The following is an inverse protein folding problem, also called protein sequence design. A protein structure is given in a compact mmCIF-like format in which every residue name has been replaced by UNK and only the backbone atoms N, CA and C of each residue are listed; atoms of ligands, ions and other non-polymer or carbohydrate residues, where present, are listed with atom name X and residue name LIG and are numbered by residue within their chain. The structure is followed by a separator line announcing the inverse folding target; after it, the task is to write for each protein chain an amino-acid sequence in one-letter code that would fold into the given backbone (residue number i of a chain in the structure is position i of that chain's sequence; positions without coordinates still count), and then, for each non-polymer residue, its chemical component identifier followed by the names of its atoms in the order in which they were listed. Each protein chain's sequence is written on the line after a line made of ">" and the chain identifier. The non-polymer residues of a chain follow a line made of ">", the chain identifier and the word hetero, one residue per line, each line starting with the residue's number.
data_IF_577961428109
#
_entry.id   IF_577961428109
#
_cell.length_a   1.000
_cell.length_b   1.000
_cell.length_c   1.000
_cell.angle_alpha   90.00
_cell.angle_beta   90.00
_cell.angle_gamma   90.00
#
_symmetry.space_group_name_H-M   'P 1'
#
loop_
_entity.id
_entity.type
_entity.pdbx_description
1 polymer ?
#
# COMPACT_ATOMS: atom_id res chain seq x y z
N UNK A 1 -29.20 -0.87 -20.89
CA UNK A 1 -27.66 -0.27 -21.04
C UNK A 1 -27.14 -2.05 -20.48
N UNK A 2 -26.08 -1.79 -20.76
CA UNK A 2 -25.44 -2.93 -20.23
C UNK A 2 -24.15 -2.89 -19.96
N UNK A 3 -24.40 -3.33 -18.57
CA UNK A 3 -23.15 -2.67 -17.40
C UNK A 3 -21.49 -4.25 -17.71
N UNK A 4 -20.34 -3.89 -17.83
CA UNK A 4 -18.99 -4.49 -18.05
C UNK A 4 -18.18 -4.32 -16.38
N UNK A 5 -17.86 -5.39 -16.29
CA UNK A 5 -16.99 -5.45 -15.33
C UNK A 5 -16.06 -5.23 -15.38
N UNK A 6 -14.92 -4.26 -15.49
CA UNK A 6 -13.83 -4.13 -15.54
C UNK A 6 -12.67 -4.37 -14.35
N UNK A 7 -11.22 -4.67 -14.63
CA UNK A 7 -10.71 -4.91 -13.45
C UNK A 7 -9.49 -4.26 -13.66
N UNK A 8 -8.57 -3.29 -12.84
CA UNK A 8 -7.35 -2.27 -13.08
C UNK A 8 -6.94 -2.88 -11.97
N UNK A 9 -5.23 -3.97 -11.97
CA UNK A 9 -4.52 -4.31 -11.04
C UNK A 9 -3.25 -3.30 -10.95
N UNK A 10 -2.57 -3.07 -9.94
CA UNK A 10 -1.76 -2.20 -9.61
C UNK A 10 -0.38 -2.74 -8.78
N UNK A 11 0.32 -3.05 -9.22
CA UNK A 11 1.40 -3.66 -8.64
C UNK A 11 2.54 -2.12 -8.00
N UNK A 12 3.01 -2.42 -6.80
CA UNK A 12 4.09 -1.31 -6.36
C UNK A 12 4.97 -2.18 -5.57
N UNK A 13 6.24 -2.26 -6.06
CA UNK A 13 7.43 -2.36 -5.11
C UNK A 13 8.25 -1.44 -4.34
N UNK A 14 7.84 -1.95 -2.91
CA UNK A 14 8.93 -0.70 -1.64
C UNK A 14 10.14 -1.77 -1.87
N UNK A 15 11.16 -1.31 -2.58
CA UNK A 15 12.22 -1.62 -2.61
C UNK A 15 13.21 -1.52 -1.67
N UNK A 16 13.56 -0.20 -1.20
CA UNK A 16 14.44 0.42 -0.96
C UNK A 16 13.41 1.66 -0.08
N UNK A 17 14.29 2.39 1.66
CA UNK A 17 13.69 3.38 2.17
C UNK A 17 15.33 4.06 2.23
N UNK A 18 15.07 4.93 2.04
CA UNK A 18 16.44 6.11 2.02
C UNK A 18 16.18 7.24 2.96
N UNK A 19 16.74 7.14 3.73
CA UNK A 19 16.55 7.97 5.36
C UNK A 19 17.50 9.29 4.73
N UNK A 20 16.88 10.30 3.89
CA UNK A 20 17.02 11.41 3.83
C UNK A 20 18.13 12.57 5.25
N UNK A 21 16.50 12.62 5.89
CA UNK A 21 16.73 14.02 6.93
C UNK A 21 16.08 13.46 7.90
N UNK A 22 15.40 12.43 8.27
CA UNK A 22 14.56 11.72 9.41
C UNK A 22 14.84 12.36 10.74
N UNK A 23 14.00 13.24 11.51
CA UNK A 23 14.88 13.59 12.80
C UNK A 23 14.93 13.04 13.77
N UNK A 24 13.66 12.06 13.65
CA UNK A 24 13.19 11.07 14.49
C UNK A 24 13.82 9.62 14.52
N UNK A 25 14.63 9.11 15.69
CA UNK A 25 15.44 7.78 15.61
C UNK A 25 13.95 6.66 16.00
N UNK A 26 13.55 5.24 15.83
CA UNK A 26 12.94 4.21 15.93
C UNK A 26 12.35 3.21 14.77
N UNK A 27 10.83 3.62 14.82
CA UNK A 27 10.51 2.69 14.22
C UNK A 27 9.54 2.89 12.95
N UNK A 28 9.40 2.60 12.03
CA UNK A 28 8.85 3.14 10.55
C UNK A 28 8.22 2.46 9.78
N UNK A 29 7.12 2.63 9.20
CA UNK A 29 6.21 1.66 8.37
C UNK A 29 5.61 2.18 7.74
N UNK A 30 5.44 1.70 6.45
CA UNK A 30 5.12 2.83 5.08
C UNK A 30 3.64 2.29 4.95
N UNK A 31 2.09 3.15 5.15
CA UNK A 31 1.25 2.77 4.77
C UNK A 31 0.34 2.81 3.38
N UNK A 32 -0.10 2.33 2.82
CA UNK A 32 -0.48 2.28 1.41
C UNK A 32 -1.43 2.10 1.09
N UNK A 33 -2.48 3.25 0.60
CA UNK A 33 -4.16 2.50 0.23
C UNK A 33 -3.99 3.28 -1.25
N UNK A 34 -5.07 1.91 -2.39
CA UNK A 34 -5.59 2.87 -3.16
C UNK A 34 -6.56 3.80 -2.94
N UNK A 35 -7.08 5.17 -3.57
CA UNK A 35 -8.26 6.07 -3.71
C UNK A 35 -8.59 6.00 -5.10
N UNK A 36 -10.40 5.79 -5.50
CA UNK A 36 -10.69 5.48 -6.30
C UNK A 36 -11.66 6.20 -6.49
N UNK A 37 -12.35 7.49 -7.09
CA UNK A 37 -13.14 8.23 -7.12
C UNK A 37 -15.04 7.75 -7.19
N UNK A 38 -15.66 8.29 -6.00
CA UNK A 38 -16.79 7.25 -5.47
C UNK A 38 -17.64 7.46 -6.66
N UNK A 39 -17.50 8.02 -7.97
CA UNK A 39 -18.96 8.27 -9.21
C UNK A 39 -19.02 7.24 -9.36
N UNK A 40 -18.19 6.02 -9.53
CA UNK A 40 -18.16 4.59 -10.23
C UNK A 40 -18.54 3.80 -9.11
N UNK A 41 -19.55 3.05 -9.12
CA UNK A 41 -19.47 1.85 -8.29
C UNK A 41 -18.28 0.89 -8.51
N UNK A 42 -17.05 0.57 -7.67
CA UNK A 42 -15.96 -0.27 -7.14
C UNK A 42 -15.93 -1.25 -6.00
N UNK A 43 -14.56 -1.73 -6.20
CA UNK A 43 -14.96 -2.57 -5.23
C UNK A 43 -12.61 -2.46 -4.99
N UNK A 44 -12.39 -1.60 -4.05
CA UNK A 44 -10.55 -2.11 -3.92
C UNK A 44 -10.59 -3.55 -3.00
N UNK A 45 -9.68 -4.24 -3.44
CA UNK A 45 -8.84 -5.10 -2.51
C UNK A 45 -7.44 -4.94 -2.60
N UNK A 46 -6.98 -5.40 -1.61
CA UNK A 46 -5.51 -4.69 -1.25
C UNK A 46 -4.71 -6.29 -0.91
N UNK A 47 -3.94 -6.65 -1.11
CA UNK A 47 -2.78 -7.81 -0.81
C UNK A 47 -1.40 -7.73 -1.36
N UNK A 48 -1.01 -8.69 -0.84
CA UNK A 48 0.94 -9.00 -0.68
C UNK A 48 1.12 -10.11 -1.53
N UNK A 49 1.68 -9.86 -2.49
CA UNK A 49 2.09 -11.12 -3.32
C UNK A 49 3.40 -11.73 -3.26
N UNK A 50 4.14 -11.82 -1.69
CA UNK A 50 5.35 -12.64 -1.11
C UNK A 50 4.34 -12.29 0.48
N UNK A 51 3.83 -12.59 0.83
CA UNK A 51 3.75 -12.56 2.30
C UNK A 51 4.81 -12.62 3.00
N UNK A 52 5.50 -12.08 3.98
CA UNK A 52 7.01 -12.00 4.37
C UNK A 52 7.45 -13.53 5.00
N UNK A 53 8.50 -14.19 5.22
CA UNK A 53 9.01 -15.10 5.82
C UNK A 53 8.32 -14.50 7.38
N UNK A 54 8.95 -16.49 8.10
CA UNK A 54 7.89 -15.64 9.40
C UNK A 54 9.15 -15.41 10.40
N UNK A 55 10.03 -14.54 9.57
CA UNK A 55 11.22 -14.48 10.90
C UNK A 55 11.50 -13.29 11.25
N UNK A 56 10.30 -11.94 11.08
CA UNK A 56 9.79 -11.31 11.34
C UNK A 56 9.10 -10.81 12.39
N UNK A 57 9.17 -9.90 13.29
CA UNK A 57 8.54 -9.39 14.25
C UNK A 57 7.11 -8.91 14.03
N UNK A 58 7.29 -7.79 13.42
CA UNK A 58 6.16 -7.26 12.28
C UNK A 58 6.45 -7.27 10.83
N UNK A 59 5.91 -7.81 10.36
CA UNK A 59 5.70 -8.02 9.10
C UNK A 59 4.80 -7.25 8.17
N UNK A 60 4.72 -7.44 7.23
CA UNK A 60 3.57 -6.70 6.14
C UNK A 60 2.40 -7.82 5.98
N UNK A 61 1.63 -6.40 6.18
CA UNK A 61 0.06 -7.30 6.46
C UNK A 61 -0.81 -6.25 5.91
N UNK A 62 -2.18 -6.66 5.75
CA UNK A 62 -3.71 -5.89 4.79
C UNK A 62 -4.12 -5.73 6.23
N UNK A 63 -5.12 -4.69 6.36
CA UNK A 63 -5.90 -4.43 7.17
C UNK A 63 -6.86 -3.34 6.62
N UNK A 64 -7.85 -3.35 6.78
CA UNK A 64 -9.16 -2.89 5.84
C UNK A 64 -8.85 -2.29 4.44
N UNK A 65 -8.47 -3.10 3.45
CA UNK A 65 -7.41 -2.69 2.42
C UNK A 65 -6.31 -1.50 2.26
N UNK A 66 -5.88 -1.29 3.53
CA UNK A 66 -4.55 -0.44 3.76
C UNK A 66 -3.67 -1.73 3.66
N UNK A 67 -2.63 -1.58 2.61
CA UNK A 67 -1.28 -2.54 3.39
C UNK A 67 -0.12 -1.75 3.95
N UNK A 68 0.23 -2.56 4.93
CA UNK A 68 1.07 -2.08 5.96
C UNK A 68 2.57 -2.75 5.82
N UNK A 69 3.52 -1.80 5.27
CA UNK A 69 5.02 -2.80 5.42
C UNK A 69 5.13 -3.20 5.81
N UNK A 70 6.56 -4.19 6.08
CA UNK A 70 6.72 -4.71 7.47
C UNK A 70 7.63 -3.33 8.31
N UNK A 71 7.40 -3.40 9.76
CA UNK A 71 8.20 -1.93 10.11
C UNK A 71 9.73 -2.49 10.28
N UNK A 72 10.46 -1.39 10.19
CA UNK A 72 11.86 -0.69 9.97
C UNK A 72 11.89 0.00 11.04
N UNK A 73 13.59 -0.27 10.81
CA UNK A 73 14.23 0.78 11.90
C UNK A 73 15.24 1.90 11.51
N UNK A 74 15.32 2.59 11.64
CA UNK A 74 15.92 3.87 11.32
C UNK A 74 16.93 4.46 12.61
N UNK A 75 17.88 4.63 12.28
CA UNK A 75 19.05 4.99 13.60
C UNK A 75 19.93 6.03 13.41
N UNK A 76 20.15 6.36 12.30
CA UNK A 76 20.92 6.96 11.62
C UNK A 76 20.59 8.03 10.35
N UNK A 77 21.12 9.27 10.23
CA UNK A 77 20.91 9.70 8.96
C UNK A 77 21.45 9.16 7.50
N UNK A 78 21.18 8.88 6.12
CA UNK A 78 21.44 8.61 4.87
C UNK A 78 21.31 7.42 5.06
N UNK A 79 21.10 6.82 6.05
CA UNK A 79 20.57 5.19 6.05
C UNK A 79 19.34 4.73 5.14
N UNK A 80 20.43 3.70 4.40
CA UNK A 80 19.37 2.78 3.42
C UNK A 80 18.54 1.48 4.01
N UNK A 81 17.59 1.36 4.03
CA UNK A 81 16.48 -0.16 4.70
C UNK A 81 15.96 -0.94 3.66
N UNK A 82 16.44 -2.35 2.96
CA UNK A 82 15.93 -2.66 2.04
C UNK A 82 14.46 -3.12 2.86
N UNK A 83 12.87 -2.81 2.31
CA UNK A 83 11.89 -3.41 2.42
C UNK A 83 11.44 -4.44 1.60
N UNK A 84 11.67 -4.25 0.51
CA UNK A 84 10.97 -5.66 0.17
C UNK A 84 10.04 -6.23 -0.41
N UNK A 85 8.64 -5.07 -0.11
CA UNK A 85 7.69 -5.89 0.08
C UNK A 85 6.62 -5.69 -1.39
N UNK A 86 5.67 -6.45 -1.76
CA UNK A 86 4.81 -6.03 -3.06
C UNK A 86 3.73 -5.88 -2.66
N UNK A 87 3.30 -4.67 -3.00
CA UNK A 87 1.56 -4.16 -2.73
C UNK A 87 1.00 -4.56 -4.05
N UNK A 88 -0.15 -4.91 -3.91
CA UNK A 88 -0.74 -5.42 -4.97
C UNK A 88 -2.40 -4.75 -4.92
N UNK A 89 -2.80 -3.93 -5.39
CA UNK A 89 -4.12 -2.92 -5.09
C UNK A 89 -4.61 -3.47 -7.07
N UNK A 90 -5.77 -4.90 -6.31
CA UNK A 90 -7.25 -4.75 -7.49
C UNK A 90 -8.55 -3.75 -7.05
N UNK A 91 -8.69 -3.28 -8.58
CA UNK A 91 -10.18 -2.03 -8.17
C UNK A 91 -10.84 -2.95 -9.38
N UNK A 92 -12.09 -3.39 -9.23
CA UNK A 92 -13.11 -4.17 -10.02
C UNK A 92 -14.51 -2.67 -9.79
N UNK A 93 -14.43 -2.68 -11.22
CA UNK A 93 -15.75 -1.40 -11.66
C UNK A 93 -16.64 -1.88 -12.32
N UNK A 94 -17.67 -1.38 -12.15
CA UNK A 94 -18.75 -1.95 -13.32
C UNK A 94 -19.03 -0.11 -14.08
N UNK A 95 -18.64 -0.48 -15.49
CA UNK A 95 -18.33 0.62 -16.13
C UNK A 95 -19.84 0.09 -17.47
N UNK A 96 -20.28 0.94 -17.94
CA UNK A 96 -20.94 1.16 -18.71
C UNK A 96 -20.46 0.44 -20.48
N UNK A 97 -20.99 -0.25 -21.18
CA UNK A 97 -20.20 -0.83 -21.91
C UNK A 97 -19.79 -0.13 -23.56
N UNK A 98 -20.58 0.90 -23.51
CA UNK A 98 -20.37 1.61 -24.94
C UNK A 98 -19.18 2.94 -24.07
N UNK A 99 -18.68 3.30 -22.77
CA UNK A 99 -17.88 3.92 -22.73
C UNK A 99 -16.88 3.76 -21.19
N UNK A 100 -16.53 2.71 -21.55
CA UNK A 100 -15.17 1.71 -20.56
C UNK A 100 -14.28 2.60 -20.75
N UNK A 101 -13.62 2.81 -22.20
CA UNK A 101 -12.25 4.13 -22.11
C UNK A 101 -12.49 5.05 -21.57
N UNK A 102 -13.52 5.83 -22.30
CA UNK A 102 -13.80 6.92 -21.34
C UNK A 102 -13.76 7.18 -20.10
N UNK A 103 -14.45 5.77 -19.35
CA UNK A 103 -14.71 6.06 -18.17
C UNK A 103 -13.19 5.46 -17.64
N UNK A 104 -12.92 4.60 -17.79
CA UNK A 104 -11.25 4.11 -17.48
C UNK A 104 -10.28 5.69 -17.95
N UNK A 105 -10.64 6.98 -18.56
CA UNK A 105 -9.26 7.82 -18.76
C UNK A 105 -9.59 8.61 -17.82
N UNK A 106 -11.11 8.72 -17.41
CA UNK A 106 -11.92 9.49 -16.30
C UNK A 106 -11.06 9.12 -14.88
N UNK A 107 -10.47 7.64 -14.55
CA UNK A 107 -10.20 7.10 -13.27
C UNK A 107 -9.51 7.90 -13.05
N UNK A 108 -9.33 8.88 -12.02
CA UNK A 108 -8.21 9.32 -11.30
C UNK A 108 -7.73 8.55 -9.96
N UNK A 109 -7.16 7.37 -10.37
CA UNK A 109 -6.43 6.42 -9.37
C UNK A 109 -5.35 7.26 -8.82
N UNK A 110 -5.49 7.08 -6.91
CA UNK A 110 -4.58 7.91 -6.55
C UNK A 110 -3.87 6.90 -5.62
N UNK A 111 -2.68 6.22 -5.54
CA UNK A 111 -1.90 5.50 -4.44
C UNK A 111 -1.39 6.74 -3.57
N UNK A 112 -1.73 6.24 -2.04
CA UNK A 112 -1.89 7.23 -1.28
C UNK A 112 -0.43 6.17 -0.27
N UNK A 113 0.64 6.61 -0.18
CA UNK A 113 1.34 6.40 0.92
C UNK A 113 2.20 7.77 2.36
N UNK A 114 1.80 6.73 3.03
CA UNK A 114 2.06 7.36 4.40
C UNK A 114 2.93 7.01 5.37
N UNK A 115 4.09 7.58 5.76
CA UNK A 115 5.33 7.10 6.87
C UNK A 115 4.94 7.24 8.12
N UNK A 116 4.77 6.45 9.04
CA UNK A 116 4.32 6.05 10.09
C UNK A 116 5.98 5.88 10.97
N UNK A 117 5.53 6.55 12.12
CA UNK A 117 6.59 6.63 13.23
C UNK A 117 6.05 5.75 14.65
N UNK A 118 6.62 5.02 15.37
CA UNK A 118 6.61 4.88 16.76
C UNK A 118 8.27 4.90 17.22
N UNK A 119 8.20 5.20 18.39
CA UNK A 119 9.45 5.33 19.38
C UNK A 119 10.03 3.77 20.41
N UNK A 120 9.07 2.50 20.12
CA UNK A 120 9.29 1.64 20.83
C UNK A 120 9.35 1.19 21.62
N UNK A 121 7.98 1.62 22.65
CA UNK A 121 7.62 0.80 23.76
C UNK A 121 6.80 -0.12 22.98
N UNK A 122 6.90 -1.60 22.71
CA UNK A 122 6.77 -2.39 22.69
C UNK A 122 6.35 -3.56 23.77
N UNK A 123 6.45 -3.09 25.08
CA UNK A 123 6.53 -3.77 26.57
C UNK A 123 5.55 -4.82 26.78
N UNK A 124 4.67 -4.92 26.05
CA UNK A 124 3.33 -5.61 25.90
C UNK A 124 2.90 -6.20 24.66
N UNK A 125 3.45 -7.15 24.77
CA UNK A 125 2.72 -8.47 24.02
C UNK A 125 3.68 -9.80 23.88
N UNK A 126 3.01 -10.14 25.03
CA UNK A 126 3.63 -11.57 25.51
C UNK A 126 2.42 -12.46 24.76
#
# INVERSE_FOLDING_TARGET
>A
MSEVQATVEFSVELHKFYNVDLFQRGFYQIRASMKVPPRVPHKVEASLLHPPGSDLAFPAAVVDDVICSKTFQILYKNEEVVVNDVLVFKIMMLLDEKKVEESLNDMDFQLSLELYFTDGDFSYVS
#
